data_IF_327379483069
#
_entry.id   IF_327379483069
#
_cell.length_a   1.000
_cell.length_b   1.000
_cell.length_c   1.000
_cell.angle_alpha   90.00
_cell.angle_beta   90.00
_cell.angle_gamma   90.00
#
_symmetry.space_group_name_H-M   'P 1'
#
loop_
_entity.id
_entity.type
_entity.pdbx_description
1 polymer ?
#
# COMPACT_ATOMS: atom_id res chain seq x y z
N UNK A 1 -25.06 2.37 18.51
CA UNK A 1 -23.24 3.07 18.10
C UNK A 1 -23.43 2.08 16.67
N UNK A 2 -23.11 2.81 15.92
CA UNK A 2 -22.68 2.06 14.36
C UNK A 2 -20.98 2.13 14.59
N UNK A 3 -21.11 0.81 14.20
CA UNK A 3 -20.06 0.20 13.70
C UNK A 3 -18.90 1.13 12.93
N UNK A 4 -18.41 2.10 12.91
CA UNK A 4 -17.77 2.72 11.61
C UNK A 4 -16.61 1.36 10.82
N UNK A 5 -17.40 1.20 9.60
CA UNK A 5 -16.52 0.51 9.03
C UNK A 5 -15.55 0.39 8.58
N UNK A 6 -14.71 0.35 9.91
CA UNK A 6 -12.58 0.51 9.58
C UNK A 6 -12.03 -0.21 8.35
N UNK A 7 -12.92 -1.09 7.66
CA UNK A 7 -11.93 -2.03 6.89
C UNK A 7 -11.27 -3.06 7.75
N UNK A 8 -11.31 -3.23 8.89
CA UNK A 8 -10.45 -4.58 9.36
C UNK A 8 -11.07 -5.56 8.12
N UNK A 9 -10.05 -6.87 8.42
CA UNK A 9 -9.75 -7.52 7.79
C UNK A 9 -8.92 -8.82 8.97
N UNK A 10 -9.47 -9.95 9.62
CA UNK A 10 -8.76 -10.54 10.08
C UNK A 10 -7.71 -11.74 9.30
N UNK A 11 -6.40 -11.97 10.03
CA UNK A 11 -5.38 -12.75 9.72
C UNK A 11 -6.06 -13.97 9.48
N UNK A 12 -6.07 -14.39 7.96
CA UNK A 12 -6.83 -15.78 7.49
C UNK A 12 -8.36 -15.47 7.31
N UNK A 13 -9.22 -14.73 7.55
CA UNK A 13 -10.45 -14.35 7.29
C UNK A 13 -10.85 -14.23 6.06
N UNK A 14 -11.97 -14.36 5.61
CA UNK A 14 -12.35 -13.20 4.39
C UNK A 14 -11.78 -12.06 4.04
N UNK A 15 -11.54 -11.87 2.87
CA UNK A 15 -10.81 -10.87 2.21
C UNK A 15 -12.04 -9.97 1.70
N UNK A 16 -11.41 -8.27 2.13
CA UNK A 16 -13.10 -7.48 1.98
C UNK A 16 -12.59 -6.80 0.50
N UNK A 17 -14.06 -6.75 -0.26
CA UNK A 17 -14.22 -6.32 -1.43
C UNK A 17 -14.55 -5.05 -1.64
N UNK A 18 -13.81 -3.87 -2.16
CA UNK A 18 -14.51 -2.84 -2.35
C UNK A 18 -14.52 -2.13 -4.03
N UNK A 19 -15.52 -1.79 -4.20
CA UNK A 19 -15.90 -1.23 -5.83
C UNK A 19 -16.17 0.05 -5.98
N UNK A 20 -15.17 1.00 -6.74
CA UNK A 20 -15.44 2.32 -6.86
C UNK A 20 -15.50 2.69 -8.15
N UNK A 21 -16.90 2.47 -9.07
CA UNK A 21 -16.40 2.61 -10.45
C UNK A 21 -15.97 1.09 -11.63
N UNK A 22 -15.06 1.53 -11.81
CA UNK A 22 -14.33 0.20 -12.45
C UNK A 22 -13.25 0.13 -11.53
N UNK A 23 -12.62 0.10 -10.40
CA UNK A 23 -11.82 -0.03 -9.37
C UNK A 23 -12.37 -1.23 -8.53
N UNK A 24 -11.81 -1.86 -8.32
CA UNK A 24 -11.94 -2.74 -7.17
C UNK A 24 -11.01 -2.85 -6.31
N UNK A 25 -11.01 -2.84 -4.68
CA UNK A 25 -10.15 -3.14 -4.08
C UNK A 25 -10.19 -4.06 -3.40
N UNK A 26 -9.81 -4.90 -3.47
CA UNK A 26 -9.48 -6.14 -2.37
C UNK A 26 -8.63 -6.25 -1.39
N UNK A 27 -9.00 -6.19 -0.34
CA UNK A 27 -7.94 -6.42 1.32
C UNK A 27 -8.09 -7.17 1.85
N UNK A 28 -7.02 -8.26 2.11
CA UNK A 28 -6.71 -9.22 2.79
C UNK A 28 -5.95 -9.02 3.80
N UNK A 29 -5.56 -10.06 4.52
CA UNK A 29 -4.96 -10.09 6.35
C UNK A 29 -4.10 -10.79 6.34
N UNK A 30 -2.47 -11.38 5.91
CA UNK A 30 -2.13 -12.22 6.09
C UNK A 30 -1.42 -12.20 7.50
N UNK A 31 -0.57 -13.04 7.82
CA UNK A 31 0.79 -13.61 9.02
C UNK A 31 -0.21 -13.08 10.33
N UNK A 32 0.31 -13.19 11.43
CA UNK A 32 0.35 -12.63 13.07
C UNK A 32 0.30 -11.57 13.32
N UNK A 33 0.82 -10.58 12.12
CA UNK A 33 1.68 -8.96 12.53
C UNK A 33 0.09 -8.47 11.72
N UNK A 34 -0.73 -8.93 10.83
CA UNK A 34 -2.02 -8.16 10.50
C UNK A 34 -1.34 -7.78 9.10
N UNK A 35 -0.48 -7.99 8.70
CA UNK A 35 -0.34 -7.42 7.11
C UNK A 35 -1.14 -7.26 6.27
N UNK A 36 -1.70 -6.13 5.77
CA UNK A 36 -2.38 -6.10 4.86
C UNK A 36 -2.07 -6.10 3.75
N UNK A 37 -2.46 -7.27 2.68
CA UNK A 37 -1.90 -7.20 1.23
C UNK A 37 -3.10 -6.67 0.20
N UNK A 38 -3.32 -6.09 -0.63
CA UNK A 38 -4.31 -5.50 -1.63
C UNK A 38 -4.39 -5.91 -3.00
N UNK A 39 -5.29 -6.29 -3.72
CA UNK A 39 -5.13 -6.32 -5.12
C UNK A 39 -6.33 -5.17 -6.14
N UNK A 40 -5.74 -4.03 -6.58
CA UNK A 40 -6.19 -3.10 -7.38
C UNK A 40 -6.32 -3.63 -8.98
N UNK A 41 -7.77 -3.51 -9.18
CA UNK A 41 -8.05 -4.32 -10.25
C UNK A 41 -8.64 -3.55 -11.22
N UNK A 42 -9.05 -3.59 -12.51
CA UNK A 42 -9.71 -3.15 -13.33
C UNK A 42 -11.19 -4.03 -13.44
N UNK A 43 -12.24 -3.40 -13.13
CA UNK A 43 -13.19 -4.60 -13.53
C UNK A 43 -13.77 -5.03 -14.48
N UNK A 44 -13.35 -4.02 -15.64
CA UNK A 44 -13.36 -4.13 -17.05
C UNK A 44 -12.92 -4.69 -17.89
N UNK A 45 -11.07 -4.69 -17.35
CA UNK A 45 -10.15 -5.46 -18.39
C UNK A 45 -9.91 -6.74 -17.64
N UNK A 46 -10.10 -6.93 -16.07
CA UNK A 46 -9.56 -8.35 -15.41
C UNK A 46 -8.12 -7.88 -15.36
N UNK A 47 -7.61 -6.88 -15.44
CA UNK A 47 -5.97 -6.96 -15.22
C UNK A 47 -5.91 -5.90 -13.74
N UNK A 48 -4.88 -6.50 -13.53
CA UNK A 48 -4.21 -6.06 -11.52
C UNK A 48 -3.14 -6.19 -11.06
N UNK A 49 -2.87 -5.29 -10.09
CA UNK A 49 -1.70 -5.07 -9.30
C UNK A 49 -2.09 -6.03 -8.11
N UNK A 50 -1.05 -6.60 -7.01
CA UNK A 50 -1.43 -7.06 -6.50
C UNK A 50 -0.13 -6.40 -6.00
N UNK A 51 -0.37 -5.89 -4.14
CA UNK A 51 0.31 -4.85 -3.56
C UNK A 51 0.74 -5.30 -2.26
N UNK A 52 2.08 -5.82 -2.21
CA UNK A 52 2.69 -6.15 -1.17
C UNK A 52 2.80 -7.69 -1.49
N UNK A 53 4.04 -8.64 -1.02
CA UNK A 53 3.83 -9.83 -1.43
C UNK A 53 4.39 -10.60 0.51
N UNK A 54 3.57 -9.57 1.45
CA UNK A 54 3.77 -10.36 2.60
C UNK A 54 4.14 -11.55 3.39
N UNK A 55 2.82 -12.39 3.00
CA UNK A 55 2.75 -13.96 3.89
C UNK A 55 2.00 -14.59 2.99
N UNK A 56 1.44 -16.26 3.23
CA UNK A 56 0.48 -16.72 2.83
C UNK A 56 0.51 -16.93 1.34
N UNK A 57 1.63 -17.35 0.79
CA UNK A 57 1.28 -16.97 -0.73
C UNK A 57 0.58 -17.85 -1.45
N UNK A 58 0.01 -19.10 -1.13
CA UNK A 58 -1.31 -19.71 -1.68
C UNK A 58 -2.83 -18.86 -1.33
N UNK A 59 -2.15 -18.06 -0.19
CA UNK A 59 -3.80 -17.50 0.00
C UNK A 59 -3.61 -15.98 -0.84
N UNK A 60 -2.76 -15.21 -1.24
CA UNK A 60 -2.44 -14.18 -2.29
C UNK A 60 -2.57 -14.68 -3.50
N UNK A 61 -2.58 -16.22 -3.99
CA UNK A 61 -2.54 -16.67 -5.83
C UNK A 61 -4.04 -16.83 -5.73
N UNK A 62 -4.54 -17.76 -4.70
CA UNK A 62 -5.59 -17.24 -4.39
C UNK A 62 -6.87 -16.23 -4.49
N UNK A 63 -6.53 -15.06 -4.60
CA UNK A 63 -6.89 -13.69 -4.63
C UNK A 63 -6.48 -13.12 -5.53
N UNK A 64 -5.87 -13.16 -6.32
CA UNK A 64 -5.70 -13.04 -7.66
C UNK A 64 -6.44 -13.68 -8.81
N UNK A 65 -6.97 -14.85 -8.12
CA UNK A 65 -7.79 -15.86 -9.18
C UNK A 65 -8.64 -15.66 -10.45
N UNK A 66 -8.18 -15.28 -11.57
CA UNK A 66 -9.17 -14.89 -12.58
C UNK A 66 -8.69 -13.69 -13.21
N UNK A 67 -7.69 -12.27 -12.14
CA UNK A 67 -6.96 -11.62 -12.93
C UNK A 67 -5.62 -11.83 -13.68
N UNK A 68 -5.76 -11.06 -14.50
CA UNK A 68 -4.14 -10.95 -15.49
C UNK A 68 -3.38 -9.94 -14.48
N UNK A 69 -2.79 -10.10 -14.15
CA UNK A 69 -1.83 -9.60 -12.81
C UNK A 69 -0.91 -9.24 -13.70
N UNK A 70 -0.50 -7.62 -13.90
CA UNK A 70 0.60 -6.74 -14.66
C UNK A 70 1.80 -6.96 -13.40
N UNK A 71 1.73 -6.46 -12.61
CA UNK A 71 2.92 -7.26 -11.36
C UNK A 71 2.03 -7.02 -9.92
N UNK A 72 3.54 -7.75 -8.90
CA UNK A 72 3.48 -7.62 -7.62
C UNK A 72 4.42 -6.31 -7.39
N UNK A 73 3.64 -5.13 -6.67
CA UNK A 73 4.36 -3.90 -6.54
C UNK A 73 5.19 -3.99 -4.85
N UNK A 74 5.40 -3.51 -4.40
CA UNK A 74 6.12 -3.74 -3.15
C UNK A 74 6.30 -1.93 -2.23
N UNK A 75 5.64 -1.74 -1.82
CA UNK A 75 5.13 -0.37 -0.89
C UNK A 75 6.95 -0.14 -0.20
N UNK A 76 7.13 -1.34 0.44
CA UNK A 76 8.58 -1.17 1.00
C UNK A 76 9.31 -2.41 1.39
N UNK A 77 10.53 -2.60 1.72
CA UNK A 77 11.49 -3.92 1.39
C UNK A 77 11.07 -4.80 3.14
N UNK A 78 10.69 -3.57 4.01
CA UNK A 78 10.53 -4.95 5.33
C UNK A 78 10.21 -6.55 5.68
N UNK A 79 11.14 -7.00 6.37
CA UNK A 79 11.19 -8.22 5.97
C UNK A 79 9.60 -9.59 6.54
N UNK A 80 8.52 -8.40 6.46
CA UNK A 80 7.30 -9.04 7.01
C UNK A 80 6.69 -8.79 6.19
N UNK A 81 6.67 -7.58 5.20
CA UNK A 81 6.35 -7.42 3.41
C UNK A 81 6.71 -8.61 2.57
N UNK A 82 7.72 -9.02 2.62
CA UNK A 82 8.34 -9.72 1.50
C UNK A 82 8.55 -11.27 1.66
N UNK A 83 8.24 -11.55 2.55
CA UNK A 83 8.32 -13.36 2.87
C UNK A 83 7.55 -14.02 1.69
N UNK A 84 6.88 -13.85 1.31
CA UNK A 84 6.10 -14.70 0.07
C UNK A 84 6.74 -14.18 -1.27
N UNK A 85 8.00 -13.38 -1.56
CA UNK A 85 8.22 -12.99 -2.81
C UNK A 85 9.04 -14.34 -3.20
N UNK A 86 9.62 -15.14 -2.63
CA UNK A 86 10.09 -16.57 -3.97
C UNK A 86 9.14 -17.43 -4.72
N UNK A 87 8.15 -17.52 -3.30
CA UNK A 87 7.02 -18.01 -3.83
C UNK A 87 6.41 -17.46 -5.30
N UNK A 88 6.13 -16.45 -4.86
CA UNK A 88 4.93 -15.32 -6.18
C UNK A 88 6.16 -15.09 -7.15
N UNK A 89 7.04 -14.88 -7.05
CA UNK A 89 8.21 -14.80 -8.55
C UNK A 89 8.19 -16.24 -9.19
N UNK A 90 8.07 -17.40 -8.12
CA UNK A 90 7.81 -19.16 -9.08
C UNK A 90 6.54 -19.03 -9.38
N UNK A 91 5.82 -18.37 -9.21
CA UNK A 91 4.39 -18.47 -9.93
C UNK A 91 4.43 -17.00 -11.38
N UNK A 92 5.72 -16.79 -11.47
CA UNK A 92 5.89 -16.17 -12.56
C UNK A 92 5.31 -14.71 -12.38
N UNK A 93 5.41 -14.11 -11.57
CA UNK A 93 4.89 -12.33 -11.18
C UNK A 93 5.90 -11.92 -11.51
N UNK A 94 6.00 -10.73 -11.71
CA UNK A 94 7.42 -9.76 -11.69
C UNK A 94 7.07 -9.23 -10.60
N UNK A 95 7.81 -9.28 -9.98
CA UNK A 95 8.25 -8.11 -8.62
C UNK A 95 8.98 -6.83 -8.51
N UNK A 96 7.83 -5.82 -8.46
CA UNK A 96 8.67 -4.45 -8.88
C UNK A 96 8.72 -3.81 -7.09
N UNK A 97 9.95 -3.02 -6.88
CA UNK A 97 10.30 -2.37 -5.75
C UNK A 97 11.04 -0.74 -5.70
N UNK A 98 10.93 -0.27 -5.00
CA UNK A 98 11.77 1.56 -5.28
C UNK A 98 13.54 0.41 -5.19
N UNK A 99 14.39 1.31 -5.69
CA UNK A 99 15.79 0.93 -5.52
C UNK A 99 16.54 1.43 -4.29
N UNK A 100 16.26 2.19 -3.78
CA UNK A 100 16.80 2.75 -2.40
C UNK A 100 16.39 1.18 -1.16
N UNK A 101 15.40 0.15 -1.52
CA UNK A 101 15.21 -0.78 -0.64
C UNK A 101 15.71 -2.22 -1.25
N UNK A 102 16.65 -2.16 -2.25
CA UNK A 102 17.27 -2.97 -2.90
C UNK A 102 17.84 -4.25 -1.30
N UNK A 103 18.69 -3.19 -0.35
CA UNK A 103 19.43 -4.00 0.73
C UNK A 103 18.29 -4.66 1.49
N UNK A 104 17.63 -4.24 1.50
CA UNK A 104 15.64 -4.70 2.11
C UNK A 104 15.27 -6.00 1.69
N UNK A 105 15.14 -5.90 0.45
CA UNK A 105 14.69 -6.91 -0.44
C UNK A 105 15.28 -8.70 -0.68
N UNK A 106 14.71 -9.43 -0.55
CA UNK A 106 15.29 -11.19 -0.71
C UNK A 106 16.05 -11.09 -1.79
N UNK A 107 15.70 -10.70 -3.00
CA UNK A 107 16.23 -10.65 -4.35
C UNK A 107 15.99 -9.34 -4.98
N UNK A 108 16.79 -9.10 -5.63
CA UNK A 108 16.61 -8.14 -6.53
C UNK A 108 15.15 -8.31 -7.18
N UNK A 109 14.34 -6.95 -7.15
CA UNK A 109 13.06 -6.63 -8.17
C UNK A 109 13.25 -6.73 -9.65
N UNK A 110 12.34 -7.56 -10.77
CA UNK A 110 12.52 -7.28 -11.74
C UNK A 110 12.44 -6.21 -12.63
N UNK A 111 12.15 -4.61 -11.76
CA UNK A 111 11.54 -3.69 -12.24
C UNK A 111 11.84 -2.90 -10.77
N UNK A 112 12.61 -1.30 -10.86
CA UNK A 112 12.97 -0.56 -10.10
C UNK A 112 11.30 0.37 -10.62
N UNK A 113 10.83 1.07 -9.72
CA UNK A 113 9.94 2.34 -8.84
C UNK A 113 10.47 3.20 -8.83
N UNK A 114 9.48 4.39 -9.10
CA UNK A 114 10.46 5.81 -8.93
C UNK A 114 8.64 6.20 -8.38
N UNK A 115 9.02 7.52 -7.88
CA UNK A 115 8.06 8.40 -7.57
C UNK A 115 7.48 9.52 -9.01
N UNK A 116 6.29 9.64 -8.74
CA UNK A 116 6.19 10.02 -9.85
C UNK A 116 5.63 9.36 -11.43
N UNK A 117 5.60 8.11 -11.44
CA UNK A 117 5.34 6.92 -12.15
C UNK A 117 4.01 6.82 -11.94
N UNK A 118 3.73 6.38 -12.98
CA UNK A 118 2.03 6.09 -13.63
C UNK A 118 1.96 4.61 -14.10
N UNK A 119 1.33 3.67 -13.54
CA UNK A 119 1.45 2.24 -13.69
C UNK A 119 -0.16 2.14 -14.34
N UNK A 120 0.09 1.49 -15.70
CA UNK A 120 -1.59 1.12 -16.71
C UNK A 120 -1.63 -0.58 -15.98
N UNK A 121 -2.94 -0.22 -15.66
CA UNK A 121 -3.51 -1.49 -14.98
C UNK A 121 -5.03 -1.90 -15.42
N UNK A 122 -5.10 -2.08 -17.11
CA UNK A 122 -6.39 -1.64 -17.98
C UNK A 122 -6.19 -1.06 -18.32
N UNK A 123 -7.53 0.01 -18.05
CA UNK A 123 -7.93 0.98 -18.52
C UNK A 123 -7.70 2.33 -16.62
N UNK A 124 -7.29 1.46 -15.79
CA UNK A 124 -6.85 2.42 -14.89
C UNK A 124 -5.20 3.14 -14.85
N UNK A 125 -4.96 4.27 -13.98
CA UNK A 125 -3.92 4.85 -13.87
C UNK A 125 -3.38 4.56 -12.26
N UNK A 126 -2.61 3.95 -11.87
CA UNK A 126 -2.02 4.25 -10.29
C UNK A 126 -0.64 5.15 -10.40
N UNK A 127 -1.18 5.79 -9.27
CA UNK A 127 0.07 6.67 -9.24
C UNK A 127 1.19 6.01 -8.18
N UNK A 128 2.17 6.33 -8.72
CA UNK A 128 3.37 5.93 -7.30
C UNK A 128 3.86 7.21 -7.03
N UNK A 129 3.64 7.52 -5.80
CA UNK A 129 4.24 8.25 -4.72
C UNK A 129 5.82 7.85 -3.95
N UNK A 130 6.58 8.39 -3.91
CA UNK A 130 8.09 8.36 -3.12
C UNK A 130 7.54 9.13 -1.74
N UNK A 131 7.68 8.40 -0.43
CA UNK A 131 7.46 9.03 0.98
C UNK A 131 8.43 8.48 1.89
N UNK A 132 9.74 8.54 1.40
CA UNK A 132 10.85 7.94 2.10
C UNK A 132 10.83 8.33 3.49
N UNK A 133 11.16 7.63 4.97
CA UNK A 133 11.50 7.61 5.91
C UNK A 133 11.04 6.39 7.25
N UNK A 134 10.05 5.63 6.90
CA UNK A 134 9.80 4.53 7.06
C UNK A 134 10.65 3.35 6.77
N UNK A 135 10.98 3.67 5.50
CA UNK A 135 12.17 2.76 4.88
C UNK A 135 12.95 4.08 3.72
N UNK A 136 13.65 3.79 3.54
CA UNK A 136 14.52 5.00 2.22
C UNK A 136 13.39 5.03 1.30
N UNK A 137 13.24 3.61 0.97
CA UNK A 137 12.39 3.57 -0.86
C UNK A 137 11.01 3.16 -0.13
N UNK A 138 10.18 3.53 0.62
CA UNK A 138 8.63 3.83 0.97
C UNK A 138 8.24 4.09 -0.32
N UNK A 139 6.91 3.21 -0.97
CA UNK A 139 6.02 3.71 -2.01
C UNK A 139 4.60 3.77 -1.39
N UNK A 140 3.93 4.66 -1.63
CA UNK A 140 2.44 4.87 -1.46
C UNK A 140 1.99 4.78 -3.31
N UNK A 141 1.30 4.06 -3.53
CA UNK A 141 0.30 3.44 -4.33
C UNK A 141 -1.78 3.95 -4.90
N UNK A 142 -1.45 5.20 -5.56
CA UNK A 142 -2.89 6.01 -5.61
C UNK A 142 -3.82 5.68 -6.77
N UNK A 143 -4.48 4.96 -6.45
CA UNK A 143 -5.78 4.51 -7.58
C UNK A 143 -7.03 5.39 -7.13
N UNK A 144 -7.38 6.33 -8.46
CA UNK A 144 -8.25 7.29 -8.36
C UNK A 144 -9.92 6.19 -8.96
N UNK A 145 -10.35 6.05 -7.69
CA UNK A 145 -12.41 5.41 -7.69
C UNK A 145 -13.26 6.73 -8.39
N UNK A 146 -14.28 6.88 -8.81
CA UNK A 146 -15.48 7.56 -9.35
C UNK A 146 -15.81 8.54 -7.86
N UNK A 147 -15.91 8.05 -6.71
CA UNK A 147 -16.68 8.41 -5.72
C UNK A 147 -14.99 9.30 -4.98
N UNK A 148 -14.24 8.31 -4.99
CA UNK A 148 -12.62 9.10 -3.69
C UNK A 148 -11.95 8.26 -4.48
N UNK A 149 -10.40 8.94 -3.94
CA UNK A 149 -9.26 8.21 -4.27
C UNK A 149 -8.92 7.22 -3.38
N UNK A 150 -8.22 6.09 -3.77
CA UNK A 150 -7.30 5.41 -2.81
C UNK A 150 -6.26 5.33 -2.53
N UNK A 151 -5.62 5.52 -1.67
CA UNK A 151 -4.33 5.68 -1.65
C UNK A 151 -3.66 4.16 -0.58
N UNK A 152 -3.28 3.25 -1.15
CA UNK A 152 -2.02 1.91 -0.13
C UNK A 152 -1.35 2.81 0.12
N UNK A 153 -1.20 2.87 1.64
CA UNK A 153 -0.20 3.64 2.53
C UNK A 153 1.56 2.78 2.51
N UNK A 154 0.72 1.36 2.87
CA UNK A 154 2.02 0.24 3.40
C UNK A 154 1.98 0.99 4.69
N UNK A 155 3.31 1.17 5.30
CA UNK A 155 3.77 1.79 6.82
C UNK A 155 4.17 3.06 6.68
N UNK A 156 3.76 3.87 5.33
CA UNK A 156 4.24 5.42 5.70
C UNK A 156 2.78 5.85 7.01
N UNK A 157 1.25 5.73 6.74
CA UNK A 157 0.35 6.23 7.32
C UNK A 157 -0.44 5.69 7.61
N UNK A 158 -1.16 5.54 9.09
CA UNK A 158 -1.70 4.72 9.72
C UNK A 158 -2.90 5.30 10.53
N UNK A 159 -3.90 4.97 10.82
CA UNK A 159 -4.93 5.03 11.54
C UNK A 159 -4.19 6.14 12.88
N UNK A 160 -4.05 6.93 13.61
CA UNK A 160 -3.47 8.09 14.34
C UNK A 160 -1.91 7.89 14.51
N UNK A 161 -1.28 8.16 13.06
CA UNK A 161 0.08 8.18 12.85
C UNK A 161 0.72 7.88 11.51
N UNK A 162 2.20 8.48 11.08
CA UNK A 162 3.15 7.82 10.60
C UNK A 162 3.70 6.81 10.85
N UNK A 163 4.49 5.69 9.62
CA UNK A 163 5.19 4.27 10.22
C UNK A 163 5.93 5.00 11.01
N UNK A 164 6.83 4.00 11.64
CA UNK A 164 7.85 4.08 13.01
C UNK A 164 9.10 4.43 12.22
N UNK A 165 10.05 5.81 12.23
CA UNK A 165 10.91 5.71 11.96
C UNK A 165 12.28 5.32 12.84
N UNK A 166 13.36 5.58 11.87
CA UNK A 166 14.84 5.40 12.97
C UNK A 166 15.78 6.08 13.26
N UNK A 167 15.57 7.39 12.77
CA UNK A 167 16.26 8.79 12.94
C UNK A 167 15.29 9.94 12.79
N UNK A 168 15.53 10.70 13.55
CA UNK A 168 14.98 12.42 13.28
C UNK A 168 15.09 12.59 12.21
N UNK A 169 15.92 12.27 10.90
CA UNK A 169 16.42 12.70 9.30
C UNK A 169 15.13 11.76 8.65
N UNK A 170 14.81 10.76 9.51
CA UNK A 170 14.02 9.65 8.63
C UNK A 170 12.43 10.03 9.15
N UNK A 171 11.97 10.74 10.42
CA UNK A 171 10.89 11.39 10.63
C UNK A 171 10.92 12.77 10.19
N UNK A 172 11.82 13.63 9.90
CA UNK A 172 11.64 15.08 9.16
C UNK A 172 11.31 14.48 7.79
N UNK A 173 11.90 13.09 7.30
CA UNK A 173 11.63 12.88 5.73
C UNK A 173 10.10 12.24 5.28
N UNK A 174 9.37 11.44 6.25
CA UNK A 174 8.06 10.74 6.04
C UNK A 174 7.15 12.26 6.39
N UNK A 175 7.45 12.85 7.75
CA UNK A 175 6.26 14.22 7.59
C UNK A 175 6.33 15.03 6.56
N UNK A 176 7.57 15.32 5.20
CA UNK A 176 7.59 16.05 4.77
C UNK A 176 7.23 15.47 3.15
N UNK A 177 7.46 14.31 3.13
CA UNK A 177 6.80 13.82 2.29
C UNK A 177 5.38 13.23 2.47
N UNK A 178 4.52 12.91 3.64
CA UNK A 178 3.29 13.12 3.46
C UNK A 178 2.21 14.43 3.47
N UNK A 179 3.32 15.35 4.26
CA UNK A 179 2.57 16.70 4.07
C UNK A 179 2.75 17.30 2.54
N UNK A 180 3.42 17.19 1.47
CA UNK A 180 4.15 17.44 0.19
C UNK A 180 3.07 16.29 -1.00
N UNK A 181 3.52 15.42 -0.74
CA UNK A 181 2.91 14.23 -1.40
C UNK A 181 1.43 14.04 -1.13
N UNK A 182 0.76 14.01 -0.05
CA UNK A 182 -0.16 12.68 0.03
C UNK A 182 -1.42 14.33 0.70
N UNK A 183 -0.82 14.77 2.00
CA UNK A 183 -1.82 15.86 2.82
C UNK A 183 -2.09 16.97 1.69
N UNK A 184 -0.97 18.07 1.21
CA UNK A 184 -1.46 18.89 0.58
C UNK A 184 -1.97 18.91 -0.76
N UNK A 185 -1.73 17.38 -1.36
CA UNK A 185 -2.33 17.05 -2.57
C UNK A 185 -3.78 16.36 -3.01
N UNK A 186 -4.59 16.01 -1.87
CA UNK A 186 -5.27 14.56 -2.23
C UNK A 186 -6.28 15.42 -1.02
N UNK A 187 -7.50 14.61 -1.45
CA UNK A 187 -8.47 15.55 -0.46
C UNK A 187 -8.71 14.46 0.58
N UNK A 188 -9.36 15.16 1.32
CA UNK A 188 -10.09 14.32 2.93
C UNK A 188 -10.68 13.09 2.67
N UNK A 189 -11.65 13.31 1.70
CA UNK A 189 -12.02 12.22 1.48
C UNK A 189 -11.55 10.72 1.29
N UNK A 190 -10.05 11.23 0.34
CA UNK A 190 -9.47 9.68 -0.02
C UNK A 190 -8.93 8.63 1.30
N UNK A 191 -9.63 7.21 0.92
CA UNK A 191 -9.31 6.38 1.80
C UNK A 191 -7.81 6.02 1.90
N UNK A 192 -7.51 6.11 2.79
CA UNK A 192 -5.99 5.27 3.76
C UNK A 192 -5.64 3.68 3.51
N UNK A 193 -4.94 3.23 2.86
CA UNK A 193 -5.19 1.38 3.23
C UNK A 193 -3.54 1.26 3.70
N UNK A 194 -3.56 1.51 4.81
CA UNK A 194 -2.31 1.02 5.71
C UNK A 194 -1.85 -0.72 5.49
N UNK A 195 -0.68 -0.59 5.94
CA UNK A 195 0.09 -2.23 5.67
C UNK A 195 0.06 -3.01 7.08
N UNK A 196 -0.82 -2.29 7.95
CA UNK A 196 -1.20 -3.41 8.58
C UNK A 196 -2.50 -2.46 9.36
N UNK A 197 -3.70 -3.88 10.19
CA UNK A 197 -4.71 -3.24 10.61
C UNK A 197 -5.87 -2.37 9.94
N UNK A 198 -6.22 -1.70 10.54
CA UNK A 198 -7.55 -0.74 9.87
C UNK A 198 -7.15 0.11 9.37
N UNK A 199 -8.45 0.79 8.28
CA UNK A 199 -7.98 1.78 7.26
C UNK A 199 -8.70 3.23 7.66
N UNK A 200 -8.22 4.10 7.43
CA UNK A 200 -9.05 5.26 7.67
C UNK A 200 -9.08 6.29 6.67
N UNK A 201 -9.13 7.86 7.04
CA UNK A 201 -9.20 8.47 5.76
C UNK A 201 -8.17 10.02 5.88
N UNK A 202 -8.13 11.08 4.95
CA UNK A 202 -6.97 12.02 4.87
C UNK A 202 -7.61 13.07 6.17
N UNK A 203 -8.86 12.67 6.03
CA UNK A 203 -9.90 14.16 6.70
C UNK A 203 -9.57 14.11 7.93
N UNK A 204 -9.64 12.28 8.49
CA UNK A 204 -9.49 11.57 9.92
C UNK A 204 -8.08 12.54 10.63
N UNK A 205 -6.98 12.32 9.84
CA UNK A 205 -5.79 12.39 10.15
C UNK A 205 -5.28 13.54 9.88
N UNK A 206 -5.27 14.09 8.95
CA UNK A 206 -4.93 15.49 8.85
C UNK A 206 -4.89 16.48 9.93
N UNK A 207 -5.65 16.70 10.95
CA UNK A 207 -5.96 17.77 12.07
C UNK A 207 -4.62 17.00 13.06
N UNK A 208 -3.80 15.89 13.34
CA UNK A 208 -2.97 15.49 14.14
C UNK A 208 -1.61 15.90 13.32
N UNK A 209 -1.38 16.24 12.05
CA UNK A 209 -0.21 16.51 11.37
C UNK A 209 0.62 17.45 12.53
N UNK A 210 0.28 18.26 12.81
CA UNK A 210 0.97 19.34 13.48
C UNK A 210 1.53 18.61 14.80
N UNK A 211 0.67 17.32 15.32
CA UNK A 211 0.88 16.76 17.02
C UNK A 211 2.21 15.66 16.91
N UNK A 212 2.17 14.99 15.35
CA UNK A 212 3.27 13.88 14.45
C UNK A 212 4.51 14.49 14.62
N UNK A 213 4.29 16.04 13.63
CA UNK A 213 5.35 16.80 13.63
C UNK A 213 6.47 17.01 14.80
N UNK A 214 5.68 17.71 15.52
CA UNK A 214 6.44 17.93 16.84
C UNK A 214 6.98 16.94 18.36
N UNK A 215 5.98 15.60 18.20
CA UNK A 215 6.12 14.20 18.73
C UNK A 215 7.63 14.03 18.20
N UNK A 216 8.49 13.85 17.14
CA UNK A 216 9.36 13.76 16.92
C UNK A 216 9.63 12.11 16.72
N UNK A 217 10.73 11.45 16.30
CA UNK A 217 10.95 9.91 15.97
C UNK A 217 11.07 9.06 17.16
#
# INVERSE_FOLDING_TARGET
MNQENTGHVEPGGPWLDRTDGALLVRKLSVSTMDNNVYVLADRRTNRALLVDVADDAPRLLQAIEGFEVVAAVQTHGHWDHVRAWGPIAAAGIEIWGHADDLPLFPAPPDRTLAGGQRLQVGDLEIEVLHVPGHTPGSLCFLAKGEQRDHLVAGDTLFPGGHGRTESEEDHVRIMDGLEQQVFGRLADTTLVLPGHGDDTTLGRERPELPVWRARGW
#
